data_IF_744079343965
#
_entry.id   IF_744079343965
#
_cell.length_a   1.000
_cell.length_b   1.000
_cell.length_c   1.000
_cell.angle_alpha   90.00
_cell.angle_beta   90.00
_cell.angle_gamma   90.00
#
_symmetry.space_group_name_H-M   'P 1'
#
loop_
_entity.id
_entity.type
_entity.pdbx_description
1 polymer ?
#
# COMPACT_ATOMS: atom_id res chain seq x y z
N UNK A 1 2.27 -10.57 14.06
CA UNK A 1 3.20 -11.65 14.05
C UNK A 1 3.62 -11.52 12.22
N UNK A 2 5.42 -10.60 12.27
CA UNK A 2 6.05 -10.65 11.54
C UNK A 2 6.98 -11.92 10.35
N UNK A 3 6.46 -12.23 9.19
CA UNK A 3 6.40 -12.73 8.31
C UNK A 3 7.72 -12.69 7.45
N UNK A 4 8.67 -12.59 8.12
CA UNK A 4 10.01 -12.99 7.52
C UNK A 4 10.41 -14.31 6.50
N UNK A 5 9.92 -13.96 5.18
CA UNK A 5 10.05 -15.45 4.62
C UNK A 5 10.26 -14.96 2.88
N UNK A 6 12.05 -14.97 3.01
CA UNK A 6 12.75 -13.98 1.67
C UNK A 6 12.33 -15.10 0.48
N UNK A 7 12.44 -14.33 -0.91
CA UNK A 7 12.70 -14.75 -1.80
C UNK A 7 14.35 -14.54 -1.89
N UNK A 8 15.46 -15.43 -1.48
CA UNK A 8 16.73 -15.37 -1.78
C UNK A 8 17.12 -16.08 -0.26
N UNK A 9 18.61 -15.91 -0.46
CA UNK A 9 19.25 -16.78 0.98
C UNK A 9 19.03 -16.08 2.02
N UNK A 10 18.76 -16.75 3.34
CA UNK A 10 18.28 -15.87 4.30
C UNK A 10 18.99 -14.99 5.36
N UNK A 11 18.45 -14.30 5.38
CA UNK A 11 19.36 -12.83 5.99
C UNK A 11 19.67 -13.73 7.49
N UNK A 12 21.34 -13.46 7.42
CA UNK A 12 22.03 -13.97 9.17
C UNK A 12 21.33 -13.02 10.37
N UNK A 13 20.39 -11.92 9.95
CA UNK A 13 19.79 -11.32 11.11
C UNK A 13 18.28 -11.34 11.10
N UNK A 14 17.72 -12.10 11.65
CA UNK A 14 16.18 -11.84 11.60
C UNK A 14 15.86 -10.85 12.32
N UNK A 15 14.65 -9.85 11.55
CA UNK A 15 14.68 -8.52 12.85
C UNK A 15 13.99 -8.84 13.66
N UNK A 16 14.73 -8.24 15.06
CA UNK A 16 14.27 -8.78 16.87
C UNK A 16 12.62 -8.78 16.66
N UNK A 17 12.53 -9.95 17.41
CA UNK A 17 11.44 -10.70 17.34
C UNK A 17 10.34 -9.88 18.42
N UNK A 18 9.72 -8.73 17.52
CA UNK A 18 8.47 -7.99 18.15
C UNK A 18 7.56 -8.23 18.99
N UNK A 19 8.03 -8.82 20.21
CA UNK A 19 6.68 -10.04 20.98
C UNK A 19 6.04 -8.99 21.89
N UNK A 20 6.34 -7.41 21.83
CA UNK A 20 5.56 -6.71 22.64
C UNK A 20 4.68 -5.92 21.66
N UNK A 21 4.25 -6.01 20.89
CA UNK A 21 3.99 -4.95 19.78
C UNK A 21 2.45 -5.87 18.87
N UNK A 22 1.57 -6.79 19.11
CA UNK A 22 0.57 -7.71 18.89
C UNK A 22 -0.32 -6.35 18.48
N UNK A 23 -0.21 -5.13 18.45
CA UNK A 23 -1.50 -4.47 18.13
C UNK A 23 -1.21 -3.36 17.32
N UNK A 24 0.28 -3.21 16.53
CA UNK A 24 0.41 -2.63 15.59
C UNK A 24 0.13 -2.73 14.43
N UNK A 25 -0.42 -1.89 13.48
CA UNK A 25 -0.77 -2.16 12.32
C UNK A 25 0.09 -1.46 11.22
N UNK A 26 0.62 -2.44 10.35
CA UNK A 26 1.25 -1.94 9.65
C UNK A 26 0.59 -1.21 7.79
N UNK A 27 0.71 -0.02 8.36
CA UNK A 27 -0.04 0.87 7.08
C UNK A 27 0.67 1.01 5.59
N UNK A 28 2.10 0.88 5.15
CA UNK A 28 2.83 1.29 4.08
C UNK A 28 4.47 0.77 4.68
N UNK A 29 4.95 0.61 3.47
CA UNK A 29 6.39 -0.14 3.56
C UNK A 29 7.19 0.12 1.94
N UNK A 30 8.12 1.37 2.31
CA UNK A 30 8.48 1.70 0.88
C UNK A 30 10.06 2.42 0.95
N UNK A 31 10.74 2.06 0.38
CA UNK A 31 12.84 2.61 0.64
C UNK A 31 13.06 1.70 1.88
N UNK A 32 12.71 0.92 1.88
CA UNK A 32 13.58 0.02 3.16
C UNK A 32 12.93 0.83 4.52
N UNK A 33 11.49 1.32 4.35
CA UNK A 33 11.40 1.92 5.52
C UNK A 33 9.71 1.16 5.85
N UNK A 34 9.09 1.22 7.05
CA UNK A 34 8.08 0.65 7.63
C UNK A 34 7.23 1.30 8.43
N UNK A 35 6.08 1.70 8.09
CA UNK A 35 5.27 2.51 8.54
C UNK A 35 4.40 2.19 9.84
N UNK A 36 3.79 2.38 10.39
CA UNK A 36 2.69 1.57 11.50
C UNK A 36 1.78 2.28 12.55
N UNK A 37 0.84 2.08 12.25
CA UNK A 37 -0.28 2.78 13.30
C UNK A 37 0.04 2.19 15.04
N UNK A 38 -0.06 2.81 15.80
CA UNK A 38 0.44 2.56 17.24
C UNK A 38 -1.01 2.93 18.23
N UNK A 39 -2.18 2.15 18.14
CA UNK A 39 -3.36 2.34 18.62
C UNK A 39 -2.97 2.23 19.82
N UNK A 40 -3.58 3.50 21.13
CA UNK A 40 -3.28 3.07 22.28
C UNK A 40 -2.31 3.10 23.19
N UNK A 41 -1.08 3.90 22.33
CA UNK A 41 0.08 4.56 22.98
C UNK A 41 0.51 6.15 23.23
N UNK A 42 1.38 6.92 23.64
CA UNK A 42 1.49 7.81 23.62
C UNK A 42 1.54 8.61 22.14
N UNK A 43 2.59 7.79 21.10
CA UNK A 43 2.15 7.83 19.98
C UNK A 43 1.60 7.96 18.78
N UNK A 44 1.51 7.99 17.67
CA UNK A 44 0.10 7.98 16.90
C UNK A 44 0.81 7.20 15.82
N UNK A 45 1.76 7.23 15.49
CA UNK A 45 2.72 6.53 14.59
C UNK A 45 3.74 5.95 14.80
N UNK A 46 4.95 5.07 13.74
CA UNK A 46 6.05 4.86 13.91
C UNK A 46 6.45 4.41 12.92
N UNK A 47 7.14 4.94 12.29
CA UNK A 47 8.59 4.68 10.84
C UNK A 47 9.49 3.61 11.54
N UNK A 48 9.52 2.81 11.17
CA UNK A 48 10.93 1.68 11.26
C UNK A 48 12.08 1.53 10.35
N UNK A 49 13.07 1.90 10.51
CA UNK A 49 14.21 1.25 9.50
C UNK A 49 14.35 -0.07 10.10
N UNK A 50 13.67 -1.21 8.96
CA UNK A 50 13.42 -2.69 9.75
C UNK A 50 15.25 -3.44 9.44
N UNK A 51 15.94 -2.60 9.01
CA UNK A 51 17.51 -3.22 8.96
C UNK A 51 18.50 -2.72 10.01
N UNK A 52 18.29 -1.16 10.28
CA UNK A 52 19.06 -0.46 11.36
C UNK A 52 18.36 -0.67 12.62
N UNK A 53 17.53 -0.83 12.44
CA UNK A 53 16.72 -0.75 14.00
C UNK A 53 16.32 1.23 14.32
N UNK A 54 16.81 1.67 13.77
CA UNK A 54 16.35 3.29 13.79
C UNK A 54 14.69 3.46 14.06
N UNK A 55 14.10 4.39 14.40
CA UNK A 55 12.84 4.62 14.23
C UNK A 55 12.61 6.71 14.62
N UNK A 56 11.34 6.32 14.09
CA UNK A 56 10.65 7.87 14.47
C UNK A 56 9.43 7.36 14.97
N UNK A 57 8.82 8.18 15.89
CA UNK A 57 7.77 8.32 16.82
C UNK A 57 7.50 9.82 16.29
N UNK A 58 5.74 9.33 15.61
CA UNK A 58 5.24 10.59 15.29
C UNK A 58 3.75 10.86 16.14
N UNK A 59 3.78 12.22 16.65
CA UNK A 59 2.43 12.74 17.13
C UNK A 59 1.59 13.28 15.61
N UNK A 60 0.04 12.83 15.33
CA UNK A 60 -0.57 13.65 14.65
C UNK A 60 -0.86 15.30 14.86
N UNK A 61 -0.87 15.75 13.89
CA UNK A 61 -1.25 16.91 14.06
C UNK A 61 -2.89 17.15 14.56
N UNK A 62 -3.61 17.32 15.50
CA UNK A 62 -4.74 17.62 15.89
C UNK A 62 -5.45 17.74 15.33
N UNK A 63 -5.49 18.73 14.77
CA UNK A 63 -6.47 19.43 13.10
C UNK A 63 -6.68 18.56 12.15
N UNK A 64 -5.78 17.37 12.71
CA UNK A 64 -5.91 16.12 11.29
C UNK A 64 -6.78 14.69 12.34
N UNK A 65 -7.39 14.83 13.11
CA UNK A 65 -8.30 14.00 13.50
C UNK A 65 -8.95 13.47 13.29
N UNK A 66 -10.15 14.71 12.44
CA UNK A 66 -11.50 14.50 12.44
C UNK A 66 -11.51 13.31 10.89
N UNK A 67 -10.31 13.39 10.07
CA UNK A 67 -10.55 12.49 8.60
C UNK A 67 -9.55 11.38 9.31
N UNK A 68 -8.71 11.24 10.27
CA UNK A 68 -7.81 10.08 10.48
C UNK A 68 -8.19 9.22 11.04
N UNK A 69 -9.00 9.74 12.34
CA UNK A 69 -9.95 8.29 13.15
C UNK A 69 -11.31 8.35 13.23
N UNK A 70 -11.77 7.21 13.95
CA UNK A 70 -13.40 7.10 13.86
C UNK A 70 -13.70 7.88 15.57
N UNK A 71 -14.90 8.37 15.39
CA UNK A 71 -15.41 9.36 16.78
C UNK A 71 -14.93 8.21 18.12
N UNK A 72 -15.04 8.63 18.92
CA UNK A 72 -14.34 8.01 20.01
C UNK A 72 -16.17 7.32 20.76
N UNK A 73 -17.21 6.89 19.88
CA UNK A 73 -18.26 6.62 20.48
C UNK A 73 -18.83 5.13 20.49
N UNK A 74 -17.77 4.39 19.94
CA UNK A 74 -18.03 2.90 19.73
C UNK A 74 -16.70 1.82 20.46
N UNK A 75 -17.23 1.30 21.40
CA UNK A 75 -16.59 1.04 22.42
C UNK A 75 -15.43 -0.14 22.05
N UNK A 76 -15.75 -0.75 21.35
CA UNK A 76 -15.03 -1.65 20.45
C UNK A 76 -14.27 -1.62 19.77
N UNK A 77 -14.01 -0.34 18.72
CA UNK A 77 -13.49 0.33 17.48
C UNK A 77 -12.36 1.71 17.98
N UNK A 78 -12.46 2.03 19.40
CA UNK A 78 -12.00 3.02 19.08
C UNK A 78 -9.99 2.82 18.73
N UNK A 79 -9.95 4.20 18.18
CA UNK A 79 -8.34 4.12 17.73
C UNK A 79 -8.52 3.34 16.19
N UNK A 80 -9.47 3.16 15.39
CA UNK A 80 -9.32 2.44 13.98
C UNK A 80 -8.68 3.67 13.26
N UNK A 81 -7.60 3.73 12.49
CA UNK A 81 -6.93 4.84 11.53
C UNK A 81 -8.45 4.73 10.11
N UNK A 82 -8.91 5.39 9.58
CA UNK A 82 -9.67 5.44 8.58
C UNK A 82 -9.02 6.66 7.48
N UNK A 83 -7.86 7.24 7.35
CA UNK A 83 -6.93 7.35 6.30
C UNK A 83 -6.11 6.16 5.70
N UNK A 84 -5.67 6.70 4.25
CA UNK A 84 -4.89 6.00 4.19
C UNK A 84 -2.80 7.02 4.23
N UNK A 85 -2.88 5.90 5.14
CA UNK A 85 -1.25 6.52 5.25
C UNK A 85 -0.16 5.68 4.14
N UNK A 86 0.75 6.81 3.83
CA UNK A 86 1.88 6.25 2.35
C UNK A 86 3.25 6.77 2.79
N UNK A 87 4.15 6.22 2.30
CA UNK A 87 5.56 6.39 2.91
C UNK A 87 6.08 7.21 1.85
N UNK A 88 6.98 8.06 1.94
CA UNK A 88 7.65 8.25 0.56
C UNK A 88 9.20 8.97 0.94
N UNK A 89 10.11 8.36 0.29
CA UNK A 89 11.25 9.14 -0.05
C UNK A 89 11.08 10.31 0.13
N UNK A 90 12.42 11.38 0.48
CA UNK A 90 12.48 12.76 0.48
C UNK A 90 13.57 13.13 0.58
N UNK A 91 14.35 12.26 -0.21
CA UNK A 91 15.96 12.74 -0.21
C UNK A 91 15.99 13.20 -1.34
N UNK A 92 16.63 14.03 -1.68
CA UNK A 92 17.12 15.09 -2.99
C UNK A 92 17.60 14.07 -4.06
N UNK A 93 17.39 14.03 -5.29
CA UNK A 93 17.54 13.13 -6.27
C UNK A 93 18.28 11.71 -6.11
N UNK A 94 17.22 11.33 -5.42
CA UNK A 94 17.37 9.73 -4.93
C UNK A 94 17.10 9.40 -6.18
N UNK A 95 18.01 7.83 -6.33
CA UNK A 95 17.20 7.32 -8.01
C UNK A 95 16.59 5.69 -7.55
N UNK A 96 15.77 6.23 -5.93
CA UNK A 96 15.31 4.81 -5.35
C UNK A 96 15.36 3.79 -5.76
N UNK A 97 16.92 3.51 -6.35
CA UNK A 97 17.36 1.79 -6.07
C UNK A 97 17.64 1.43 -4.65
N UNK A 98 18.39 2.50 -4.21
CA UNK A 98 18.89 1.78 -2.56
C UNK A 98 18.43 2.88 -1.56
N UNK A 99 16.92 3.61 -1.31
CA UNK A 99 17.05 5.10 -0.57
C UNK A 99 16.91 4.72 0.81
N UNK A 100 18.15 3.65 1.62
CA UNK A 100 17.98 3.75 3.00
C UNK A 100 18.43 4.94 3.77
N UNK A 101 18.38 5.37 4.81
CA UNK A 101 18.99 6.29 6.35
C UNK A 101 18.49 7.51 5.59
N UNK A 102 17.64 7.59 4.69
CA UNK A 102 17.37 9.09 4.47
C UNK A 102 15.58 9.96 4.87
N UNK A 103 15.73 11.52 4.75
CA UNK A 103 14.40 11.75 5.07
C UNK A 103 13.42 11.38 4.44
N UNK A 104 12.14 11.51 4.87
CA UNK A 104 10.98 10.78 4.23
C UNK A 104 9.63 11.70 4.74
N UNK A 105 8.65 11.32 4.13
CA UNK A 105 7.29 12.12 4.02
C UNK A 105 6.59 10.81 4.61
N UNK A 106 5.42 11.53 5.40
CA UNK A 106 4.18 10.65 5.08
C UNK A 106 2.65 11.59 5.05
N UNK A 107 2.37 10.66 3.53
CA UNK A 107 1.25 11.50 2.94
C UNK A 107 -0.22 11.04 3.50
N UNK A 108 -1.41 11.60 4.15
CA UNK A 108 -2.37 11.04 4.81
C UNK A 108 -3.41 11.42 3.79
N UNK A 109 -4.41 10.76 3.74
CA UNK A 109 -5.68 10.64 2.73
C UNK A 109 -6.74 10.33 3.36
N UNK A 110 -7.77 10.81 3.88
CA UNK A 110 -8.64 10.66 4.12
C UNK A 110 -9.98 10.86 4.25
N UNK A 111 -11.43 11.15 4.71
CA UNK A 111 -12.77 11.30 4.23
C UNK A 111 -12.91 12.22 5.74
N UNK A 112 -13.94 13.11 5.83
CA UNK A 112 -14.43 13.56 7.02
C UNK A 112 -15.50 12.72 7.32
N UNK A 113 -16.44 13.28 8.70
CA UNK A 113 -17.63 11.88 9.07
C UNK A 113 -18.33 12.08 8.42
N UNK A 114 -18.84 13.41 7.50
CA UNK A 114 -19.99 13.38 6.39
C UNK A 114 -19.90 12.13 5.46
N UNK A 115 -18.65 12.13 5.37
CA UNK A 115 -18.26 11.57 3.60
C UNK A 115 -18.61 12.18 2.57
N UNK A 116 -18.42 13.59 2.61
CA UNK A 116 -18.56 14.73 1.58
C UNK A 116 -17.43 15.80 0.94
N UNK A 117 -16.47 15.34 1.89
CA UNK A 117 -15.16 15.89 1.44
C UNK A 117 -13.90 14.49 1.74
N UNK A 118 -13.35 14.90 0.86
CA UNK A 118 -11.84 14.42 1.05
C UNK A 118 -10.63 14.79 1.61
N UNK A 119 -9.96 15.02 2.50
CA UNK A 119 -8.54 15.49 2.98
C UNK A 119 -7.24 15.09 2.67
N UNK A 120 -6.02 15.72 2.93
CA UNK A 120 -4.91 15.11 2.82
C UNK A 120 -3.89 16.65 3.62
N UNK A 121 -2.83 15.47 4.28
CA UNK A 121 -1.76 16.28 4.65
C UNK A 121 -0.57 15.62 4.69
N UNK A 122 0.67 16.29 4.60
CA UNK A 122 1.75 15.78 5.08
C UNK A 122 2.54 16.08 5.83
N UNK A 123 2.90 14.91 6.78
CA UNK A 123 4.55 15.07 7.74
C UNK A 123 5.19 14.63 6.74
N UNK A 124 6.81 15.79 7.26
CA UNK A 124 8.12 15.72 6.89
C UNK A 124 8.69 15.61 7.96
N UNK A 125 9.83 14.19 7.95
CA UNK A 125 11.03 14.00 9.04
C UNK A 125 11.76 14.84 8.94
N UNK A 126 12.25 15.87 7.64
CA UNK A 126 13.25 16.77 7.86
C UNK A 126 12.84 18.09 8.74
N UNK A 127 11.82 18.62 8.34
CA UNK A 127 11.24 19.55 9.36
C UNK A 127 10.27 19.35 10.82
N UNK A 128 9.73 18.21 10.82
CA UNK A 128 9.19 17.58 11.54
C UNK A 128 7.97 18.60 11.92
N UNK A 129 7.06 19.02 10.79
CA UNK A 129 6.10 19.48 10.48
C UNK A 129 5.21 18.67 9.78
N UNK A 130 4.27 19.44 9.81
CA UNK A 130 2.44 18.84 9.17
C UNK A 130 2.43 19.74 8.54
N UNK A 131 1.98 19.80 7.03
CA UNK A 131 1.67 20.91 6.35
C UNK A 131 -0.21 21.34 6.48
N UNK A 132 -0.45 22.33 5.80
CA UNK A 132 -2.34 22.78 6.28
C UNK A 132 -2.69 21.70 5.55
N UNK A 133 -3.93 21.57 5.87
CA UNK A 133 -5.13 20.38 5.35
C UNK A 133 -5.28 20.32 4.25
N UNK A 134 -5.49 20.21 2.82
CA UNK A 134 -6.07 20.39 1.76
C UNK A 134 -7.54 19.70 1.42
N UNK A 135 -8.22 20.42 0.94
CA UNK A 135 -9.62 19.55 0.77
C UNK A 135 -10.07 19.74 -0.65
N UNK A 136 -11.20 18.39 -1.03
CA UNK A 136 -11.86 18.67 -1.81
C UNK A 136 -12.98 17.96 -1.52
N UNK A 137 -14.29 18.40 -2.11
CA UNK A 137 -15.63 17.63 -1.90
C UNK A 137 -15.92 16.64 -2.91
N UNK A 138 -16.16 15.45 -2.07
CA UNK A 138 -15.99 13.87 -2.82
C UNK A 138 -17.44 12.87 -2.15
N UNK A 139 -18.20 12.64 -3.24
CA UNK A 139 -18.79 11.49 -2.26
C UNK A 139 -18.64 10.10 -2.34
N UNK A 140 -17.87 9.88 -1.91
CA UNK A 140 -17.26 8.60 -1.57
C UNK A 140 -16.05 8.56 -0.42
N UNK A 141 -16.57 6.95 0.82
CA UNK A 141 -15.61 7.29 1.31
C UNK A 141 -13.86 6.80 1.25
N UNK A 142 -13.14 6.86 1.81
CA UNK A 142 -11.67 6.45 1.29
C UNK A 142 -11.85 4.84 1.74
N UNK A 143 -10.91 3.93 0.78
CA UNK A 143 -10.68 2.33 1.01
C UNK A 143 -9.32 2.90 1.73
N UNK A 144 -9.29 3.02 3.27
CA UNK A 144 -8.39 3.69 3.80
C UNK A 144 -7.33 1.74 4.18
N UNK A 145 -7.83 0.60 4.34
CA UNK A 145 -6.88 -0.29 4.13
C UNK A 145 -6.29 -0.79 2.82
N UNK A 146 -7.01 0.00 1.42
CA UNK A 146 -6.69 -0.76 0.79
C UNK A 146 -4.84 -0.49 0.19
N UNK A 147 -4.02 -0.47 -0.87
CA UNK A 147 -2.72 0.21 -0.97
C UNK A 147 -3.23 1.48 -1.90
N UNK A 148 -1.76 1.98 -1.84
CA UNK A 148 -1.74 3.35 -2.37
C UNK A 148 -0.60 3.23 -3.58
N UNK A 149 -0.60 4.23 -4.48
CA UNK A 149 0.60 4.15 -5.27
C UNK A 149 0.87 5.57 -5.26
N UNK A 150 2.55 5.51 -5.32
CA UNK A 150 3.24 6.99 -5.64
C UNK A 150 3.56 7.06 -7.03
N UNK A 151 3.55 8.25 -7.49
CA UNK A 151 4.13 8.25 -8.68
C UNK A 151 4.33 9.98 -9.10
N UNK A 152 5.73 10.10 -8.93
CA UNK A 152 6.42 11.71 -8.84
C UNK A 152 5.93 12.09 -7.65
N UNK A 153 5.18 13.28 -7.52
CA UNK A 153 4.21 13.65 -6.01
C UNK A 153 2.89 13.40 -5.81
N UNK A 154 2.77 12.54 -6.57
CA UNK A 154 1.16 12.18 -6.27
C UNK A 154 1.16 10.96 -5.65
N UNK A 155 0.40 10.83 -4.60
CA UNK A 155 -0.02 9.69 -4.37
C UNK A 155 -1.29 9.27 -4.76
N UNK A 156 -1.60 7.92 -4.90
CA UNK A 156 -3.42 7.66 -5.56
C UNK A 156 -3.98 6.50 -4.21
N UNK A 157 -5.20 7.16 -3.93
CA UNK A 157 -5.87 5.72 -2.77
C UNK A 157 -6.94 6.07 -3.48
N UNK A 158 -7.80 4.61 -3.79
CA UNK A 158 -8.96 3.93 -3.64
C UNK A 158 -10.28 4.28 -2.91
N UNK A 159 -11.11 4.93 -3.71
CA UNK A 159 -12.47 4.87 -2.63
C UNK A 159 -12.78 3.48 -2.48
N UNK A 160 -14.07 3.40 -1.22
CA UNK A 160 -14.82 1.87 -0.85
C UNK A 160 -15.83 1.92 -2.30
N UNK A 161 -16.20 0.72 -2.52
CA UNK A 161 -17.62 0.75 -3.28
C UNK A 161 -17.77 1.36 -4.22
N UNK A 162 -16.34 1.95 -4.49
CA UNK A 162 -16.32 2.87 -6.29
C UNK A 162 -14.91 1.97 -6.68
N UNK A 163 -14.39 2.31 -8.14
CA UNK A 163 -13.29 2.08 -8.88
C UNK A 163 -12.36 3.36 -8.54
N UNK A 164 -13.35 4.91 -8.20
CA UNK A 164 -13.13 5.64 -8.57
C UNK A 164 -11.67 5.76 -7.23
N UNK A 165 -10.00 7.02 -7.93
CA UNK A 165 -9.26 7.15 -7.15
C UNK A 165 -9.68 8.79 -6.53
N UNK A 166 -8.69 8.98 -5.21
CA UNK A 166 -8.45 10.47 -4.87
C UNK A 166 -6.75 10.50 -5.31
N UNK A 167 -6.72 11.99 -5.95
CA UNK A 167 -5.09 11.85 -5.99
C UNK A 167 -4.51 13.03 -5.42
N UNK A 168 -4.03 12.91 -4.66
CA UNK A 168 -3.16 14.03 -3.44
C UNK A 168 -1.85 14.76 -4.37
N UNK A 169 -1.49 15.52 -4.99
CA UNK A 169 -0.60 16.16 -5.66
C UNK A 169 0.25 17.35 -4.28
N UNK A 170 0.80 16.32 -4.07
CA UNK A 170 1.56 17.58 -2.54
C UNK A 170 2.36 18.93 -3.22
N UNK A 171 3.21 18.35 -4.48
CA UNK A 171 4.00 19.60 -4.87
C UNK A 171 2.50 20.93 -5.20
N UNK A 172 1.48 20.19 -5.61
CA UNK A 172 0.55 21.70 -5.89
C UNK A 172 -0.19 21.72 -4.90
N UNK A 173 -0.30 20.89 -3.46
CA UNK A 173 -1.45 20.90 -2.31
C UNK A 173 -2.79 21.07 -2.99
N UNK A 174 -3.19 20.07 -3.82
CA UNK A 174 -4.09 19.86 -4.53
C UNK A 174 -4.67 18.39 -4.75
N UNK A 175 -6.18 18.40 -4.16
CA UNK A 175 -6.87 16.55 -4.21
C UNK A 175 -7.45 16.77 -5.55
N UNK A 176 -7.78 15.89 -6.30
CA UNK A 176 -8.45 15.68 -7.51
C UNK A 176 -8.59 14.08 -7.39
N UNK A 177 -9.86 14.12 -8.00
CA UNK A 177 -10.29 12.78 -8.03
C UNK A 177 -10.41 12.17 -9.77
N UNK A 178 -10.03 10.66 -10.01
CA UNK A 178 -10.02 9.99 -11.01
C UNK A 178 -11.42 8.95 -10.95
N UNK A 179 -12.25 9.27 -11.50
CA UNK A 179 -12.80 7.92 -11.88
C UNK A 179 -12.88 6.93 -13.42
N UNK A 180 -12.72 5.97 -13.40
CA UNK A 180 -12.86 4.84 -14.26
C UNK A 180 -14.11 5.39 -15.34
N UNK A 181 -13.75 5.11 -17.08
CA UNK A 181 -14.45 5.16 -17.95
C UNK A 181 -15.15 4.19 -17.81
N UNK A 182 -15.10 3.08 -16.71
CA UNK A 182 -16.47 1.92 -16.68
C UNK A 182 -15.97 1.33 -15.30
N UNK A 183 -17.07 0.36 -15.20
CA UNK A 183 -16.71 -0.29 -13.94
C UNK A 183 -16.07 -1.50 -14.06
N UNK A 184 -15.10 -1.69 -13.84
CA UNK A 184 -13.56 -2.52 -14.14
C UNK A 184 -13.71 -3.32 -12.95
N UNK A 185 -14.46 -4.51 -13.13
CA UNK A 185 -14.42 -5.38 -12.76
C UNK A 185 -13.31 -5.89 -11.29
N UNK A 186 -13.47 -5.31 -10.36
CA UNK A 186 -12.77 -5.87 -9.45
C UNK A 186 -11.50 -5.36 -9.41
N UNK A 187 -11.04 -4.03 -9.92
CA UNK A 187 -9.58 -4.14 -9.97
C UNK A 187 -8.84 -3.53 -8.34
N UNK A 188 -7.93 -4.05 -8.17
CA UNK A 188 -6.97 -3.63 -7.19
C UNK A 188 -5.59 -2.44 -7.49
N UNK A 189 -6.13 -1.50 -6.71
CA UNK A 189 -4.61 -0.88 -6.78
C UNK A 189 -3.28 -1.28 -6.43
N UNK A 190 -2.36 -1.57 -6.87
CA UNK A 190 -1.40 -2.48 -6.29
C UNK A 190 -0.49 -1.91 -5.76
N UNK A 191 0.07 -0.47 -6.51
CA UNK A 191 1.56 0.34 -5.96
C UNK A 191 1.57 1.35 -7.23
N UNK A 192 2.93 0.71 -7.53
CA UNK A 192 3.41 1.96 -9.02
C UNK A 192 4.53 1.02 -9.64
N UNK A 193 4.46 1.23 -11.20
CA UNK A 193 5.30 0.05 -11.81
C UNK A 193 5.77 1.27 -13.23
N UNK A 194 6.92 1.34 -13.45
CA UNK A 194 7.68 2.23 -14.59
C UNK A 194 7.27 3.38 -14.92
N UNK A 195 6.80 4.00 -13.67
CA UNK A 195 6.51 5.56 -13.29
C UNK A 195 4.72 5.42 -13.19
N UNK A 196 4.19 4.77 -13.35
CA UNK A 196 2.86 4.76 -13.39
C UNK A 196 1.51 3.93 -12.51
N UNK A 197 0.81 4.35 -11.84
CA UNK A 197 -0.17 3.41 -10.95
C UNK A 197 -0.26 2.17 -11.98
N UNK A 198 -0.14 1.05 -10.95
CA UNK A 198 -0.36 -0.21 -11.36
C UNK A 198 -1.77 -1.22 -10.84
N UNK A 199 -2.47 -1.46 -11.47
CA UNK A 199 -3.52 -2.73 -11.01
C UNK A 199 -3.39 -3.80 -11.36
N UNK A 200 -4.24 -4.46 -10.61
CA UNK A 200 -4.78 -6.33 -10.70
C UNK A 200 -6.08 -6.70 -10.56
N UNK A 201 -6.18 -7.08 -11.65
CA UNK A 201 -7.78 -8.53 -11.47
C UNK A 201 -7.42 -9.02 -11.92
N UNK A 202 -8.25 -10.52 -11.22
CA UNK A 202 -8.14 -11.80 -11.65
C UNK A 202 -9.56 -12.41 -12.38
N UNK A 203 -9.38 -12.49 -13.88
CA UNK A 203 -10.43 -12.93 -14.80
C UNK A 203 -10.00 -14.57 -14.97
N UNK A 204 -10.57 -15.07 -14.46
CA UNK A 204 -10.08 -16.43 -14.52
C UNK A 204 -10.53 -17.11 -15.85
N UNK A 205 -9.09 -18.24 -16.30
CA UNK A 205 -8.28 -17.87 -15.21
C UNK A 205 -6.43 -16.95 -15.75
N UNK A 206 -6.71 -15.68 -16.08
CA UNK A 206 -6.32 -14.94 -16.07
C UNK A 206 -5.70 -13.83 -15.27
N UNK A 207 -4.41 -13.37 -14.59
CA UNK A 207 -4.21 -11.84 -13.90
C UNK A 207 -4.44 -11.12 -15.51
N UNK A 208 -4.87 -9.79 -15.00
CA UNK A 208 -5.09 -8.58 -16.01
C UNK A 208 -4.35 -7.81 -15.22
N UNK A 209 -2.86 -7.15 -16.15
CA UNK A 209 -2.49 -6.14 -15.57
C UNK A 209 -2.68 -4.57 -16.14
N UNK A 210 -3.27 -3.33 -15.35
CA UNK A 210 -3.50 -2.06 -16.01
C UNK A 210 -2.53 -1.17 -15.39
N UNK A 211 -2.52 -0.16 -16.32
CA UNK A 211 -2.02 0.82 -15.89
C UNK A 211 -2.95 1.90 -15.97
N UNK A 212 -2.83 3.45 -15.83
CA UNK A 212 -3.72 4.70 -15.52
C UNK A 212 -2.46 5.93 -16.52
N UNK A 213 -2.61 5.69 -17.52
CA UNK A 213 -1.84 6.90 -18.65
C UNK A 213 -2.69 8.19 -18.54
N UNK A 214 -1.56 8.83 -18.92
CA UNK A 214 -2.37 10.10 -19.79
C UNK A 214 -2.84 9.84 -21.28
N UNK A 215 -4.26 10.28 -21.48
CA UNK A 215 -4.78 9.69 -22.75
C UNK A 215 -4.46 11.03 -23.97
N UNK A 216 -4.73 10.98 -25.21
CA UNK A 216 -4.33 11.81 -25.99
C UNK A 216 -5.14 13.30 -25.87
N UNK A 217 -6.16 13.60 -24.99
CA UNK A 217 -6.42 14.52 -24.27
C UNK A 217 -6.22 15.16 -23.44
N UNK A 218 -4.95 14.38 -22.83
CA UNK A 218 -4.54 14.93 -21.14
C UNK A 218 -5.55 14.33 -20.11
N UNK A 219 -6.64 13.69 -20.38
CA UNK A 219 -7.21 13.11 -19.55
C UNK A 219 -7.00 11.46 -19.44
N UNK A 220 -7.30 10.72 -18.24
CA UNK A 220 -6.81 9.76 -17.45
C UNK A 220 -7.24 8.71 -18.44
N UNK A 221 -6.48 7.77 -18.39
CA UNK A 221 -7.26 6.57 -19.15
C UNK A 221 -5.98 4.80 -19.05
N UNK A 222 -7.61 4.31 -18.83
CA UNK A 222 -7.15 3.08 -18.34
C UNK A 222 -6.65 2.09 -19.77
N UNK A 223 -5.15 1.55 -19.56
CA UNK A 223 -4.67 0.84 -20.20
C UNK A 223 -4.18 -0.99 -19.85
N UNK A 224 -4.92 -1.31 -20.40
CA UNK A 224 -4.17 -3.02 -19.95
C UNK A 224 -3.22 -3.04 -21.03
N UNK A 225 -2.34 -3.14 -19.90
CA UNK A 225 -0.67 -3.19 -20.51
C UNK A 225 -0.17 -5.03 -20.42
N UNK A 226 -0.89 -5.97 -19.56
CA UNK A 226 -0.11 -7.34 -19.66
C UNK A 226 -1.21 -8.08 -19.24
N UNK A 227 -0.92 -9.66 -19.62
CA UNK A 227 -2.01 -10.58 -19.61
C UNK A 227 -1.13 -11.69 -19.00
N UNK A 228 -1.29 -12.21 -17.68
CA UNK A 228 -0.72 -13.64 -17.32
C UNK A 228 -1.73 -14.96 -17.14
N UNK A 229 -1.27 -15.93 -17.81
CA UNK A 229 -1.97 -17.30 -17.71
C UNK A 229 -1.53 -17.80 -16.43
N UNK A 230 -2.27 -18.26 -15.69
CA UNK A 230 -2.42 -18.53 -14.17
C UNK A 230 -2.42 -19.79 -14.61
N UNK A 231 -3.36 -20.43 -15.23
CA UNK A 231 -3.15 -21.93 -15.64
C UNK A 231 -1.71 -22.54 -15.17
N UNK A 232 -0.46 -21.83 -15.92
CA UNK A 232 0.60 -22.52 -15.71
C UNK A 232 1.53 -22.42 -14.32
N UNK A 233 1.15 -21.29 -13.63
CA UNK A 233 1.93 -20.89 -12.61
C UNK A 233 1.17 -21.26 -10.98
N UNK A 234 0.15 -21.58 -11.26
CA UNK A 234 -0.97 -22.11 -10.06
C UNK A 234 -1.12 -23.29 -10.05
N UNK A 235 -1.03 -24.53 -9.14
CA UNK A 235 -1.58 -26.10 -9.15
C UNK A 235 -3.07 -25.69 -9.48
N UNK A 236 -3.49 -26.65 -10.48
CA UNK A 236 -4.97 -26.78 -11.12
C UNK A 236 -6.00 -27.03 -9.57
N UNK A 237 -5.95 -27.19 -8.68
CA UNK A 237 -6.01 -27.53 -7.32
C UNK A 237 -7.26 -26.24 -7.06
N UNK A 238 -6.04 -25.06 -7.12
CA UNK A 238 -6.05 -23.93 -6.74
C UNK A 238 -6.81 -23.39 -7.70
N UNK A 239 -7.14 -23.35 -8.65
CA UNK A 239 -7.81 -22.75 -9.85
C UNK A 239 -9.08 -23.10 -10.24
N UNK A 240 -9.23 -24.68 -10.04
CA UNK A 240 -10.77 -24.88 -10.26
C UNK A 240 -12.00 -24.69 -9.08
N UNK A 241 -11.10 -23.69 -7.66
CA UNK A 241 -12.92 -23.58 -7.11
C UNK A 241 -13.42 -22.09 -7.49
N UNK A 242 -13.27 -21.76 -8.33
CA UNK A 242 -13.77 -20.55 -8.85
C UNK A 242 -14.11 -19.43 -8.45
N UNK A 243 -13.43 -18.68 -6.98
CA UNK A 243 -13.79 -18.17 -6.04
C UNK A 243 -12.38 -17.66 -5.36
N UNK A 244 -11.38 -18.12 -5.39
CA UNK A 244 -10.15 -18.10 -4.27
C UNK A 244 -8.61 -17.32 -4.93
N UNK A 245 -8.61 -16.80 -6.10
CA UNK A 245 -7.20 -15.94 -6.45
C UNK A 245 -7.41 -14.71 -6.03
N UNK A 246 -7.12 -13.80 -5.24
CA UNK A 246 -7.27 -12.23 -5.37
C UNK A 246 -5.67 -11.91 -5.35
N UNK A 247 -5.56 -10.78 -5.66
CA UNK A 247 -4.12 -10.04 -5.61
C UNK A 247 -4.05 -9.09 -4.30
N UNK A 248 -2.94 -9.29 -3.74
CA UNK A 248 -2.94 -8.80 -2.26
C UNK A 248 -1.71 -7.94 -2.12
N UNK A 249 -0.83 -8.07 -3.01
CA UNK A 249 0.57 -7.05 -2.96
C UNK A 249 1.22 -6.94 -3.87
N UNK A 250 1.80 -5.99 -3.96
CA UNK A 250 2.79 -5.98 -5.26
C UNK A 250 4.54 -5.00 -5.16
N UNK A 251 5.41 -5.52 -4.81
CA UNK A 251 6.70 -5.33 -4.50
C UNK A 251 7.06 -4.37 -5.84
N UNK A 252 7.42 -3.21 -5.60
CA UNK A 252 7.68 -2.17 -6.55
C UNK A 252 9.39 -2.31 -6.59
N UNK A 253 9.41 -1.85 -8.14
CA UNK A 253 11.11 -1.96 -8.21
C UNK A 253 11.50 -3.91 -9.03
N UNK A 254 10.74 -4.25 -8.26
CA UNK A 254 11.30 -6.08 -8.31
C UNK A 254 10.33 -6.73 -9.47
N UNK A 255 9.19 -6.21 -9.79
CA UNK A 255 8.16 -6.61 -10.55
C UNK A 255 7.57 -8.21 -10.22
N UNK A 256 7.28 -8.38 -8.50
CA UNK A 256 6.72 -9.46 -8.25
C UNK A 256 5.26 -9.13 -7.84
N UNK A 257 4.42 -9.86 -7.96
CA UNK A 257 2.95 -9.66 -7.50
C UNK A 257 2.76 -10.49 -6.43
N UNK A 258 1.77 -10.83 -5.47
CA UNK A 258 1.66 -11.58 -4.61
C UNK A 258 -0.22 -11.57 -4.48
N UNK A 259 -0.51 -13.33 -4.90
CA UNK A 259 -1.70 -14.03 -4.65
C UNK A 259 -2.19 -14.54 -3.58
N UNK A 260 -3.17 -14.17 -3.18
CA UNK A 260 -3.60 -14.63 -2.14
C UNK A 260 -5.24 -15.99 -2.55
N UNK A 261 -5.12 -17.06 -1.96
CA UNK A 261 -5.54 -17.83 -2.29
C UNK A 261 -6.23 -19.17 -0.91
N UNK A 262 -7.03 -19.80 -1.27
CA UNK A 262 -7.07 -20.90 -0.51
C UNK A 262 -5.93 -21.64 0.13
N UNK A 263 -5.37 -21.99 -1.01
CA UNK A 263 -3.78 -22.80 -0.36
C UNK A 263 -2.98 -22.58 0.09
N UNK A 264 -2.78 -21.03 0.09
CA UNK A 264 -1.87 -19.98 0.61
C UNK A 264 -1.54 -18.94 -0.50
N UNK A 265 -0.37 -18.01 0.13
CA UNK A 265 -0.09 -17.20 -0.30
C UNK A 265 1.16 -17.46 -1.92
N UNK A 266 0.98 -16.70 -2.78
CA UNK A 266 1.76 -17.43 -4.05
C UNK A 266 2.45 -16.06 -4.47
N UNK A 267 3.81 -15.81 -4.96
CA UNK A 267 4.43 -14.82 -5.64
C UNK A 267 4.55 -15.51 -7.04
N UNK A 268 4.26 -14.18 -8.37
CA UNK A 268 4.55 -14.61 -9.77
C UNK A 268 5.58 -13.18 -10.14
N UNK A 269 6.65 -13.70 -10.48
CA UNK A 269 8.03 -12.56 -11.11
C UNK A 269 7.31 -12.39 -12.68
N UNK A 270 6.96 -11.37 -12.68
CA UNK A 270 6.14 -10.96 -13.90
C UNK A 270 7.31 -10.67 -14.95
N UNK A 271 8.47 -10.56 -15.29
CA UNK A 271 9.30 -11.00 -15.86
C UNK A 271 9.46 -12.19 -16.57
N UNK A 272 10.09 -12.97 -15.53
CA UNK A 272 9.93 -14.37 -15.94
C UNK A 272 8.82 -15.72 -16.24
N UNK A 273 7.93 -14.71 -15.60
CA UNK A 273 6.18 -16.04 -15.03
C UNK A 273 6.95 -16.89 -14.43
N UNK A 274 7.54 -17.11 -13.85
CA UNK A 274 7.59 -17.97 -12.72
C UNK A 274 6.99 -17.88 -11.21
N UNK A 275 6.39 -18.54 -10.68
CA UNK A 275 5.60 -18.44 -9.54
C UNK A 275 6.26 -19.39 -8.18
N UNK A 276 6.11 -18.64 -6.89
CA UNK A 276 6.68 -19.67 -6.16
C UNK A 276 5.22 -19.23 -4.63
N UNK A 277 5.09 -20.35 -4.00
CA UNK A 277 4.39 -20.44 -2.75
C UNK A 277 5.29 -19.89 -1.50
N UNK A 278 5.16 -18.72 -1.16
CA UNK A 278 5.61 -18.24 -0.02
C UNK A 278 5.27 -18.87 1.21
N UNK A 279 4.03 -18.95 1.86
CA UNK A 279 3.12 -18.97 3.04
C UNK A 279 1.98 -20.02 2.77
N UNK A 280 1.66 -20.72 3.70
CA UNK A 280 0.88 -21.59 4.11
C UNK A 280 -0.52 -21.71 3.87
N UNK A 281 -1.57 -22.42 4.16
CA UNK A 281 -2.72 -22.05 3.79
C UNK A 281 -3.65 -20.87 5.03
N UNK A 282 -3.61 -19.72 4.55
CA UNK A 282 -4.30 -18.93 5.52
C UNK A 282 -4.35 -17.59 4.18
N UNK A 283 -5.87 -17.12 4.05
CA UNK A 283 -6.54 -16.29 3.22
C UNK A 283 -5.66 -14.61 3.54
N UNK A 284 -4.94 -14.16 3.07
CA UNK A 284 -4.18 -12.49 3.38
C UNK A 284 -5.76 -11.75 2.45
N UNK A 285 -5.85 -10.51 3.08
CA UNK A 285 -6.47 -9.54 2.45
C UNK A 285 -5.26 -8.22 1.44
N UNK A 286 -4.39 -8.55 2.50
CA UNK A 286 -3.34 -6.98 2.27
C UNK A 286 -1.78 -8.01 2.42
N UNK A 287 -0.98 -7.58 2.02
CA UNK A 287 0.68 -8.01 2.00
C UNK A 287 1.30 -7.02 1.79
N UNK A 288 1.87 -6.26 2.59
CA UNK A 288 2.65 -5.30 2.32
C UNK A 288 4.38 -5.51 2.45
N UNK A 289 4.62 -5.67 0.70
CA UNK A 289 6.14 -6.37 1.09
C UNK A 289 7.60 -5.34 1.27
N UNK A 290 8.26 -5.40 1.87
CA UNK A 290 8.80 -5.04 2.46
C UNK A 290 10.18 -4.96 1.92
N UNK A 291 11.29 -4.40 0.97
CA UNK A 291 11.92 -4.50 0.51
C UNK A 291 13.57 -3.65 0.61
N UNK A 292 14.51 -4.44 0.97
CA UNK A 292 15.80 -3.85 1.14
C UNK A 292 16.86 -4.58 0.51
N UNK A 293 17.37 -3.58 -0.66
CA UNK A 293 18.57 -4.09 -1.75
C UNK A 293 19.84 -4.66 -0.72
N UNK A 294 20.34 -4.48 0.43
CA UNK A 294 21.09 -5.31 1.35
C UNK A 294 21.41 -6.61 1.33
N UNK A 295 19.83 -7.00 1.69
CA UNK A 295 19.35 -8.67 1.91
C UNK A 295 19.34 -9.06 0.35
N UNK A 296 19.03 -9.01 -0.73
CA UNK A 296 18.55 -9.34 -1.29
C UNK A 296 17.07 -9.96 -0.78
N UNK A 297 16.19 -9.96 -0.26
CA UNK A 297 15.17 -10.82 0.43
C UNK A 297 13.98 -9.77 0.47
N UNK A 298 12.80 -10.31 -0.33
CA UNK A 298 12.08 -9.87 -0.17
C UNK A 298 11.10 -10.37 1.39
N UNK A 299 10.85 -9.10 1.92
CA UNK A 299 9.96 -9.30 3.20
C UNK A 299 8.65 -9.51 3.46
N UNK A 300 7.62 -9.35 4.22
CA UNK A 300 6.32 -9.32 3.89
C UNK A 300 5.88 -9.02 5.39
N UNK A 301 5.38 -7.69 5.39
CA UNK A 301 4.58 -7.54 6.78
C UNK A 301 2.22 -7.85 6.77
N UNK A 302 1.99 -8.40 7.27
CA UNK A 302 0.60 -9.00 7.50
C UNK A 302 -0.29 -8.02 7.86
N UNK A 303 -1.29 -7.38 7.47
CA UNK A 303 -2.41 -7.32 8.18
C UNK A 303 -3.45 -7.95 9.25
N UNK A 304 -3.40 -8.73 10.39
CA UNK A 304 -4.58 -9.49 11.08
C UNK A 304 -5.83 -8.73 11.75
N UNK A 305 -6.68 -8.55 10.90
CA UNK A 305 -7.97 -8.56 11.14
C UNK A 305 -8.62 -9.67 12.29
#
# INVERSE_FOLDING_TARGET
>A
MFAARGVGTPPTSSPPPCRDRRKWRVLDSRHGLALFDTPKRHEDFVVYDLLTGEHWEIHADPKCHYFMWWPDDDDDLHACLRCNATLLCAKDRCGHLDCHGGPFRMAFVGCDYTGRAAHATVYSSETREWTDVTSVEHEHYIHYTAHSAVVGDKVYVPCMESDSLIVYNMGKRELSVIDPPFVVQAITLMGAEDGMPLFASVVKPRLLLWSLEAGPSGAARWTRHRVIELKSLLPTTVLLDNSGVTPVGFAEGVGVIFLSTKAGLYTIELSSRRSKKVHGRQSMEKVIPYMSFYTGAIMFLRLHH
#
